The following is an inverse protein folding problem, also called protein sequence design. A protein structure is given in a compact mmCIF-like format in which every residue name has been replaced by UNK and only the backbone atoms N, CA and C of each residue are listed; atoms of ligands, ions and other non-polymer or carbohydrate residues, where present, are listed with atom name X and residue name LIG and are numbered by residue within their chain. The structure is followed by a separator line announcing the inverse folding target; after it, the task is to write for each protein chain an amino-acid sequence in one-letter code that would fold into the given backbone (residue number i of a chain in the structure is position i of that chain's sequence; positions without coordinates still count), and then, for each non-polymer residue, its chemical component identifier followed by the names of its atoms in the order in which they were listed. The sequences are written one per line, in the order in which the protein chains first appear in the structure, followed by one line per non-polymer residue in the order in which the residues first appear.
data_IF_480184672514
#
_entry.id   IF_480184672514
#
_cell.length_a   1.000
_cell.length_b   1.000
_cell.length_c   1.000
_cell.angle_alpha   90.00
_cell.angle_beta   90.00
_cell.angle_gamma   90.00
#
_symmetry.space_group_name_H-M   'P 1'
#
loop_
_entity.id
_entity.type
_entity.pdbx_description
1 polymer ?
#
# COMPACT_ATOMS: atom_id res chain seq x y z
N UNK A 1 21.97 2.35 1.02
CA UNK A 1 21.55 1.22 0.00
C UNK A 1 20.55 0.51 0.37
N UNK A 2 20.76 -0.57 1.61
CA UNK A 2 20.07 -1.64 1.91
C UNK A 2 18.70 -1.87 2.32
N UNK A 3 18.25 -0.26 2.94
CA UNK A 3 16.85 0.02 3.18
C UNK A 3 15.90 0.35 1.74
N UNK A 4 16.57 0.54 0.77
CA UNK A 4 15.42 0.42 -0.52
C UNK A 4 15.62 -0.69 -1.07
N UNK A 5 16.68 -1.70 -1.03
CA UNK A 5 16.68 -2.82 -1.32
C UNK A 5 16.10 -3.85 -0.65
N UNK A 6 16.00 -3.46 0.80
CA UNK A 6 15.25 -4.63 1.79
C UNK A 6 13.78 -4.20 1.58
N UNK A 7 13.18 -2.87 1.65
CA UNK A 7 12.10 -2.47 1.31
C UNK A 7 11.53 -3.28 0.15
N UNK A 8 12.26 -3.30 -1.20
CA UNK A 8 11.61 -3.52 -2.39
C UNK A 8 11.59 -5.31 -2.53
N UNK A 9 12.54 -5.76 -1.95
CA UNK A 9 12.24 -7.58 -2.06
C UNK A 9 10.92 -7.75 -1.14
N UNK A 10 10.93 -6.89 0.28
CA UNK A 10 9.65 -7.62 0.84
C UNK A 10 8.43 -7.17 0.54
N UNK A 11 8.24 -5.83 -0.42
CA UNK A 11 7.30 -5.35 -1.24
C UNK A 11 6.79 -6.58 -2.47
N UNK A 12 8.13 -6.96 -2.73
CA UNK A 12 7.68 -8.11 -3.92
C UNK A 12 7.22 -9.13 -3.34
N UNK A 13 8.09 -9.64 -2.20
CA UNK A 13 7.40 -10.96 -1.43
C UNK A 13 6.34 -10.64 -1.12
N UNK A 14 5.46 -9.74 -0.68
CA UNK A 14 4.22 -9.47 -0.08
C UNK A 14 3.53 -9.49 -1.54
N UNK A 15 3.39 -9.46 -2.96
CA UNK A 15 2.87 -9.53 -3.93
C UNK A 15 2.27 -8.11 -4.55
N UNK A 16 3.45 -7.00 -4.06
CA UNK A 16 3.00 -5.33 -4.22
C UNK A 16 4.09 -4.78 -5.31
N UNK A 17 4.26 -5.74 -6.85
CA UNK A 17 4.83 -5.16 -7.55
C UNK A 17 4.93 -3.89 -7.91
N UNK A 18 3.79 -2.99 -7.34
CA UNK A 18 3.63 -1.72 -7.89
C UNK A 18 4.46 -0.57 -6.88
N UNK A 19 4.39 -1.00 -5.17
CA UNK A 19 5.09 -1.11 -4.65
C UNK A 19 6.81 -0.89 -4.54
N UNK A 20 7.08 -1.90 -4.82
CA UNK A 20 8.99 -2.63 -5.61
C UNK A 20 9.18 -1.51 -6.81
N UNK A 21 8.57 -1.51 -7.59
CA UNK A 21 8.96 -0.27 -8.80
C UNK A 21 8.72 1.02 -8.24
N UNK A 22 7.94 1.41 -7.31
CA UNK A 22 8.12 2.48 -7.20
C UNK A 22 9.30 2.76 -6.20
N UNK A 23 10.08 2.00 -5.19
CA UNK A 23 11.18 1.88 -4.12
C UNK A 23 11.99 2.31 -5.37
N UNK A 24 12.35 0.77 -6.26
CA UNK A 24 13.55 0.58 -6.72
C UNK A 24 13.44 2.08 -7.77
N UNK A 25 12.63 2.34 -8.64
CA UNK A 25 12.77 3.65 -8.98
C UNK A 25 12.94 4.52 -8.39
N UNK A 26 12.84 5.17 -7.35
CA UNK A 26 13.02 6.16 -6.50
C UNK A 26 14.54 6.20 -5.99
N UNK A 27 15.39 4.67 -5.82
CA UNK A 27 16.35 4.37 -5.46
C UNK A 27 17.37 4.61 -6.53
N UNK A 28 17.02 4.44 -7.73
CA UNK A 28 17.89 4.58 -8.96
C UNK A 28 17.78 6.14 -9.30
N UNK A 29 16.94 7.28 -8.80
CA UNK A 29 16.67 8.81 -8.77
C UNK A 29 18.07 9.29 -7.99
N UNK A 30 17.71 8.34 -7.08
CA UNK A 30 18.68 9.05 -5.92
C UNK A 30 20.47 8.45 -5.83
N UNK A 31 20.67 7.93 -6.98
CA UNK A 31 21.80 7.08 -7.05
C UNK A 31 22.32 6.35 -5.79
N UNK A 32 21.66 5.58 -5.32
CA UNK A 32 21.39 5.11 -4.11
C UNK A 32 22.99 3.67 -4.53
N UNK A 33 22.17 2.81 -5.61
CA UNK A 33 23.08 2.02 -6.17
C UNK A 33 24.35 2.25 -6.14
N UNK A 34 25.30 2.45 -6.13
CA UNK A 34 27.16 3.01 -6.20
C UNK A 34 27.63 1.42 -7.59
N UNK A 35 27.57 0.55 -6.14
CA UNK A 35 28.11 -0.79 -7.47
C UNK A 35 27.49 -1.30 -8.76
N UNK A 36 28.22 -1.85 -10.10
CA UNK A 36 27.79 -2.13 -10.68
C UNK A 36 26.78 -3.53 -10.76
N UNK A 37 27.13 -4.10 -9.63
CA UNK A 37 26.56 -5.56 -9.57
C UNK A 37 25.33 -5.45 -9.12
N UNK A 38 25.09 -4.32 -8.00
CA UNK A 38 23.91 -3.82 -7.55
C UNK A 38 23.07 -3.08 -8.19
N UNK A 39 23.74 -2.26 -9.01
CA UNK A 39 23.14 -1.71 -10.54
C UNK A 39 22.06 -2.81 -11.27
N UNK A 40 22.88 -3.49 -11.94
CA UNK A 40 22.80 -4.88 -12.67
C UNK A 40 21.29 -5.49 -11.47
N UNK A 41 21.46 -5.83 -10.60
CA UNK A 41 21.02 -6.99 -9.72
C UNK A 41 19.42 -6.43 -9.87
N UNK A 42 19.38 -4.87 -9.34
CA UNK A 42 18.38 -4.09 -9.03
C UNK A 42 17.34 -3.96 -10.19
N UNK A 43 18.26 -3.45 -11.49
CA UNK A 43 17.82 -2.76 -12.53
C UNK A 43 16.63 -4.21 -13.02
N UNK A 44 17.32 -5.31 -12.84
CA UNK A 44 16.61 -6.73 -13.33
C UNK A 44 15.31 -6.79 -12.63
N UNK A 45 15.74 -6.41 -11.24
CA UNK A 45 14.52 -6.88 -10.35
C UNK A 45 13.11 -5.82 -10.92
N UNK A 46 13.70 -4.03 -11.27
CA UNK A 46 12.44 -2.64 -11.69
C UNK A 46 12.11 -3.47 -12.92
N UNK A 47 12.85 -4.16 -13.78
CA UNK A 47 12.22 -4.47 -14.86
C UNK A 47 11.27 -5.99 -14.90
N UNK A 48 11.14 -6.56 -14.39
CA UNK A 48 10.46 -7.77 -13.71
C UNK A 48 9.23 -7.25 -13.25
N UNK A 49 9.13 -6.18 -12.27
CA UNK A 49 8.50 -5.82 -10.94
C UNK A 49 7.72 -4.79 -12.15
N UNK A 50 8.11 -4.11 -13.15
CA UNK A 50 6.98 -3.39 -14.12
C UNK A 50 6.14 -4.14 -15.23
N UNK A 51 6.70 -5.42 -15.14
CA UNK A 51 6.11 -6.35 -15.94
C UNK A 51 4.69 -7.12 -15.15
N UNK A 52 4.85 -7.23 -13.94
CA UNK A 52 4.15 -7.73 -13.38
C UNK A 52 3.06 -6.90 -13.31
N UNK A 53 3.47 -5.69 -12.61
CA UNK A 53 2.91 -4.26 -12.33
C UNK A 53 1.83 -4.10 -13.70
N UNK A 54 2.20 -4.13 -14.38
CA UNK A 54 1.59 -3.74 -15.74
C UNK A 54 0.59 -4.92 -16.27
N UNK A 55 1.23 -6.53 -15.94
CA UNK A 55 0.23 -7.53 -15.48
C UNK A 55 -1.21 -7.32 -14.99
N UNK A 56 -1.00 -7.25 -13.51
CA UNK A 56 -1.65 -6.94 -12.41
C UNK A 56 -3.19 -5.91 -12.73
N UNK A 57 -2.32 -4.90 -13.14
CA UNK A 57 -3.11 -3.44 -13.55
C UNK A 57 -3.99 -3.85 -14.29
N UNK A 58 -3.68 -4.74 -15.90
CA UNK A 58 -4.87 -5.10 -16.42
C UNK A 58 -5.86 -6.03 -16.01
N UNK A 59 -5.91 -6.77 -15.38
CA UNK A 59 -6.66 -7.36 -14.39
C UNK A 59 -7.61 -6.97 -12.93
N UNK A 60 -7.03 -5.51 -12.86
CA UNK A 60 -7.62 -5.17 -11.36
C UNK A 60 -9.22 -4.97 -11.72
N UNK A 61 -9.51 -4.68 -13.23
CA UNK A 61 -11.35 -4.58 -13.56
C UNK A 61 -12.11 -5.73 -12.91
N UNK A 62 -11.35 -7.18 -13.30
CA UNK A 62 -11.68 -8.58 -12.87
C UNK A 62 -11.83 -8.52 -11.35
N UNK A 63 -10.65 -8.20 -10.66
CA UNK A 63 -10.63 -8.40 -9.82
C UNK A 63 -11.53 -7.41 -8.79
N UNK A 64 -11.80 -5.99 -8.85
CA UNK A 64 -13.06 -5.50 -8.36
C UNK A 64 -14.32 -6.09 -8.67
N UNK A 65 -14.98 -6.77 -9.65
CA UNK A 65 -15.82 -7.36 -9.92
C UNK A 65 -16.12 -8.63 -8.75
N UNK A 66 -14.74 -8.89 -8.60
CA UNK A 66 -14.79 -10.84 -7.69
C UNK A 66 -14.93 -10.32 -6.12
N UNK A 67 -14.22 -9.10 -5.88
CA UNK A 67 -14.37 -8.28 -4.65
C UNK A 67 -15.67 -8.02 -4.31
N UNK A 68 -16.41 -7.09 -5.39
CA UNK A 68 -17.48 -6.99 -4.49
C UNK A 68 -18.14 -8.27 -4.59
N UNK A 69 -18.32 -8.74 -5.23
CA UNK A 69 -19.14 -10.27 -5.22
C UNK A 69 -18.87 -10.81 -3.49
N UNK A 70 -17.62 -10.84 -3.13
CA UNK A 70 -17.08 -11.95 -1.97
C UNK A 70 -18.03 -11.20 -0.58
N UNK A 71 -18.25 -12.75 0.14
CA UNK A 71 -18.86 -12.53 1.27
C UNK A 71 -19.02 -11.62 2.25
N UNK A 72 -17.38 -11.31 2.50
CA UNK A 72 -16.63 -10.32 3.38
C UNK A 72 -15.76 -8.73 2.34
N UNK A 73 -15.49 -8.78 3.26
CA UNK A 73 -15.20 -6.96 3.11
C UNK A 73 -13.42 -7.21 2.57
N UNK A 74 -13.01 -8.65 3.33
CA UNK A 74 -10.97 -8.35 3.34
C UNK A 74 -10.92 -8.38 1.23
N UNK A 75 -11.54 -9.12 0.21
CA UNK A 75 -10.42 -8.50 -1.01
C UNK A 75 -11.23 -7.17 -1.37
N UNK A 76 -12.17 -6.64 -0.85
CA UNK A 76 -12.06 -4.85 -1.13
C UNK A 76 -11.20 -3.94 -0.74
N UNK A 77 -10.19 -4.87 0.16
CA UNK A 77 -9.24 -4.15 1.65
C UNK A 77 -8.19 -4.43 0.50
N UNK A 78 -8.22 -5.64 -0.12
CA UNK A 78 -6.65 -6.18 -0.63
C UNK A 78 -6.87 -5.32 -1.87
N UNK A 79 -7.38 -5.36 -2.53
CA UNK A 79 -8.03 -4.68 -3.86
C UNK A 79 -7.49 -3.03 -3.33
N UNK A 80 -7.77 -2.49 -2.39
CA UNK A 80 -7.37 -1.30 -2.32
C UNK A 80 -5.74 -1.14 -1.87
N UNK A 81 -5.72 -2.12 -1.08
CA UNK A 81 -3.86 -1.77 -1.03
C UNK A 81 -3.19 -2.05 -2.24
N UNK A 82 -3.70 -2.90 -3.35
CA UNK A 82 -3.19 -3.04 -4.68
C UNK A 82 -3.42 -1.94 -5.61
N UNK A 83 -4.19 -1.07 -5.18
CA UNK A 83 -4.46 0.64 -6.14
C UNK A 83 -3.28 1.28 -5.45
N UNK A 84 -3.20 1.40 -3.97
CA UNK A 84 -2.07 2.15 -3.15
C UNK A 84 -1.10 1.84 -3.76
N UNK A 85 -0.80 0.63 -4.26
CA UNK A 85 0.44 0.53 -4.34
C UNK A 85 0.74 1.26 -6.37
N UNK A 86 0.03 1.31 -6.91
CA UNK A 86 0.01 1.79 -8.38
C UNK A 86 -0.54 3.67 -7.93
N UNK A 87 -0.68 4.24 -7.16
CA UNK A 87 -1.11 4.97 -7.15
C UNK A 87 -2.28 5.58 -7.26
N UNK A 88 -2.82 4.90 -7.33
CA UNK A 88 -4.58 4.75 -7.81
C UNK A 88 -5.75 5.50 -6.51
N UNK A 89 -4.92 6.30 -5.56
CA UNK A 89 -5.64 6.40 -4.27
C UNK A 89 -6.86 6.78 -4.48
N UNK A 90 -7.84 7.23 -5.31
CA UNK A 90 -8.76 7.24 -5.28
C UNK A 90 -10.03 5.90 -5.44
N UNK A 91 -9.38 5.16 -6.02
CA UNK A 91 -10.01 3.87 -6.12
C UNK A 91 -9.14 3.00 -4.78
N UNK A 92 -8.31 3.26 -4.76
CA UNK A 92 -8.25 2.99 -3.04
C UNK A 92 -9.07 2.93 -2.35
N UNK A 93 -9.29 4.30 -2.05
CA UNK A 93 -10.08 4.71 -0.83
C UNK A 93 -11.49 4.00 -0.79
N UNK A 94 -12.36 4.42 -2.34
CA UNK A 94 -13.32 3.71 -2.45
C UNK A 94 -13.75 2.53 -2.14
N UNK A 95 -12.21 1.72 -2.54
CA UNK A 95 -12.58 0.01 -2.35
C UNK A 95 -12.36 -0.39 -0.99
N UNK A 96 -11.15 0.34 -0.28
CA UNK A 96 -11.31 -0.01 1.36
C UNK A 96 -12.40 0.74 2.41
N UNK A 97 -13.16 1.76 1.91
CA UNK A 97 -14.21 2.22 2.36
C UNK A 97 -15.50 0.98 2.14
N UNK A 98 -15.86 0.91 1.10
CA UNK A 98 -16.76 -0.58 0.58
C UNK A 98 -16.59 -1.71 1.39
N UNK A 99 -15.09 -2.04 1.68
CA UNK A 99 -14.76 -3.21 2.28
C UNK A 99 -14.90 -3.28 3.68
N UNK A 100 -14.31 -1.96 4.42
CA UNK A 100 -15.13 -1.37 6.00
C UNK A 100 -16.15 -1.86 6.22
N UNK A 101 -17.36 -1.27 5.42
CA UNK A 101 -18.75 -1.20 5.03
C UNK A 101 -19.32 -2.22 5.32
N UNK A 102 -18.81 -3.28 4.15
CA UNK A 102 -19.37 -5.21 4.44
C UNK A 102 -19.01 -5.66 5.63
N UNK A 103 -18.03 -5.58 5.89
CA UNK A 103 -17.50 -6.07 7.16
C UNK A 103 -17.00 -7.71 7.56
N UNK A 104 -16.79 -8.18 8.37
CA UNK A 104 -16.55 -9.17 8.20
C UNK A 104 -14.86 -9.19 8.16
N UNK A 105 -14.08 -8.33 8.45
CA UNK A 105 -12.65 -7.72 8.39
C UNK A 105 -11.71 -8.96 9.14
N UNK A 106 -11.00 -9.67 8.67
CA UNK A 106 -9.92 -10.30 9.29
C UNK A 106 -9.18 -9.48 10.42
N UNK A 107 -8.52 -8.44 9.80
CA UNK A 107 -7.74 -7.02 10.43
C UNK A 107 -8.38 -5.80 10.07
N UNK A 108 -9.48 -5.17 10.81
CA UNK A 108 -9.88 -4.14 10.92
C UNK A 108 -9.22 -2.98 10.77
N UNK A 109 -8.21 -3.47 11.96
CA UNK A 109 -6.90 -2.11 12.26
C UNK A 109 -6.20 -2.22 11.08
N UNK A 110 -5.92 -2.53 10.16
CA UNK A 110 -4.79 -2.89 8.97
C UNK A 110 -5.90 -2.22 7.68
N UNK A 111 -7.74 -2.25 7.45
CA UNK A 111 -8.13 -1.60 6.81
C UNK A 111 -8.17 -0.25 6.90
N UNK A 112 -8.65 0.06 7.99
CA UNK A 112 -8.21 1.65 8.91
C UNK A 112 -7.27 2.49 8.15
N UNK A 113 -5.90 1.49 8.51
CA UNK A 113 -4.22 2.24 8.32
C UNK A 113 -4.14 2.18 6.97
N UNK A 114 -4.62 1.54 6.10
CA UNK A 114 -4.24 1.85 4.67
C UNK A 114 -5.19 2.56 3.68
N UNK A 115 -6.50 3.07 4.81
CA UNK A 115 -7.49 4.10 4.46
C UNK A 115 -6.79 5.49 4.67
N UNK A 116 -6.39 4.78 5.70
CA UNK A 116 -5.66 6.44 6.09
C UNK A 116 -3.94 6.94 5.30
N UNK A 117 -3.07 5.89 4.67
CA UNK A 117 -2.59 6.13 3.79
C UNK A 117 -3.00 6.38 3.00
N UNK A 118 -4.19 6.30 2.43
CA UNK A 118 -4.54 6.29 1.13
C UNK A 118 -5.29 7.81 0.56
N UNK A 119 -5.51 8.15 1.90
CA UNK A 119 -6.38 9.74 2.15
C UNK A 119 -5.36 10.78 2.32
N UNK A 120 -4.09 10.13 3.19
CA UNK A 120 -2.87 10.88 3.42
C UNK A 120 -2.32 11.16 1.89
N UNK A 121 -2.07 10.68 1.37
CA UNK A 121 -1.90 9.99 -0.09
C UNK A 121 -2.49 10.99 -1.47
N UNK A 122 -4.11 11.63 -1.02
CA UNK A 122 -4.66 12.32 -2.02
C UNK A 122 -4.32 13.71 -1.18
N UNK A 123 -3.68 14.39 -0.28
CA UNK A 123 -3.61 15.18 0.87
C UNK A 123 -5.04 15.57 1.49
N UNK A 124 -5.92 14.58 2.09
CA UNK A 124 -7.07 14.92 2.80
C UNK A 124 -6.77 14.49 4.38
N UNK A 125 -5.63 15.41 4.57
CA UNK A 125 -5.24 15.06 6.57
C UNK A 125 -6.23 14.83 7.19
N UNK A 126 -7.73 15.37 7.33
CA UNK A 126 -8.16 15.15 8.05
C UNK A 126 -9.14 14.09 8.22
N UNK A 127 -9.33 13.46 6.85
CA UNK A 127 -9.89 12.39 6.71
C UNK A 127 -8.87 11.10 7.26
N UNK A 128 -7.12 10.89 6.84
CA UNK A 128 -6.85 10.22 7.14
C UNK A 128 -6.39 10.21 8.77
N UNK A 129 -6.46 11.57 9.53
CA UNK A 129 -6.64 11.13 11.01
C UNK A 129 -7.52 10.90 11.61
N UNK A 130 -8.27 10.90 10.97
CA UNK A 130 -9.46 10.17 11.58
C UNK A 130 -9.32 8.35 11.10
N UNK A 131 -8.51 7.66 10.02
CA UNK A 131 -8.50 6.75 9.90
C UNK A 131 -7.45 6.30 11.12
N UNK A 132 -6.46 6.97 11.41
CA UNK A 132 -5.74 6.48 11.69
C UNK A 132 -5.79 6.63 13.36
N UNK A 133 -6.42 7.47 14.04
CA UNK A 133 -7.11 7.16 15.01
C UNK A 133 -8.18 6.40 15.51
N UNK A 134 -8.32 6.00 15.05
CA UNK A 134 -9.15 4.07 15.07
C UNK A 134 -8.16 3.33 15.13
N UNK A 135 -7.04 3.12 14.16
CA UNK A 135 -6.05 2.58 14.76
C UNK A 135 -4.91 2.57 15.83
N UNK A 136 -5.17 3.95 16.21
CA UNK A 136 -4.17 4.45 17.80
C UNK A 136 -5.43 4.02 19.14
N UNK A 137 -6.35 3.70 18.45
CA UNK A 137 -7.17 3.17 19.50
C UNK A 137 -7.56 1.52 19.91
N UNK A 138 -6.49 0.68 18.97
CA UNK A 138 -6.62 -0.50 18.47
C UNK A 138 -6.02 -1.35 20.03
N UNK A 139 -6.84 -2.21 20.66
CA UNK A 139 -6.37 -3.03 21.25
C UNK A 139 -4.87 -3.83 20.81
N UNK A 140 -4.56 -3.96 19.90
CA UNK A 140 -3.15 -4.22 19.26
C UNK A 140 -2.08 -3.34 19.65
N UNK A 141 -0.66 -3.57 20.73
CA UNK A 141 -0.15 -2.77 20.37
C UNK A 141 0.64 -2.48 19.23
N UNK A 142 0.92 -3.10 18.24
CA UNK A 142 1.93 -2.77 17.14
C UNK A 142 0.90 -1.61 16.34
N UNK A 143 -0.52 -2.16 16.16
CA UNK A 143 -1.05 -1.04 15.29
C UNK A 143 -1.53 -0.19 16.22
N UNK A 144 -1.66 0.28 17.13
CA UNK A 144 -1.58 1.35 18.50
C UNK A 144 -0.85 2.10 18.15
N UNK A 145 0.89 1.51 17.85
CA UNK A 145 1.86 2.55 17.99
C UNK A 145 2.04 3.12 16.19
N UNK A 146 1.45 2.31 15.69
CA UNK A 146 1.44 2.27 14.27
C UNK A 146 0.29 3.86 13.82
N UNK A 147 -0.71 3.83 14.70
CA UNK A 147 -2.19 4.77 14.24
C UNK A 147 -1.72 6.05 14.88
N UNK A 148 -0.33 6.16 15.75
CA UNK A 148 -0.29 7.03 16.74
C UNK A 148 1.14 7.94 15.60
N UNK A 149 1.92 7.26 15.18
CA UNK A 149 3.13 7.69 14.49
C UNK A 149 2.12 8.53 12.84
N UNK A 150 1.74 7.18 12.65
CA UNK A 150 0.89 8.13 11.59
C UNK A 150 -0.15 9.19 11.77
N UNK A 151 -0.77 9.50 12.34
CA UNK A 151 -1.72 10.49 12.77
C UNK A 151 -0.93 11.78 12.95
N UNK A 152 0.61 11.68 13.91
CA UNK A 152 1.47 12.52 14.15
C UNK A 152 1.95 13.05 12.84
N UNK A 153 2.21 12.38 11.73
CA UNK A 153 2.50 12.27 10.40
C UNK A 153 1.22 13.32 9.46
N UNK A 154 0.39 12.75 9.59
CA UNK A 154 -0.86 13.29 8.96
C UNK A 154 -1.35 14.95 9.51
N UNK A 155 -0.58 15.04 10.93
CA UNK A 155 -1.30 16.30 10.94
C UNK A 155 -0.21 17.28 11.00
N UNK A 156 1.25 17.32 10.27
CA UNK A 156 2.49 17.67 9.51
C UNK A 156 1.98 17.68 7.92
N UNK A 157 1.28 17.11 7.82
CA UNK A 157 1.13 17.44 6.11
C UNK A 157 0.26 18.08 5.37
#
# INVERSE_FOLDING_TARGET
PSDYAEMAEIALDAGYPGETQNVLQQAFSKNVFVEQRDKDRYQHLLEGAKQRAANDQAQLATVEQTAAAAANGDPLVQLGAAYISYGQNDKAVAAITKGIAKGGLKSPDEANLLLGIAQLRQRNGGAAQQAFDKVAASSNNGYARLGKLWALRAHSA
#
